data_IF_855087701402
#
_entry.id   IF_855087701402
#
_cell.length_a   1.000
_cell.length_b   1.000
_cell.length_c   1.000
_cell.angle_alpha   90.00
_cell.angle_beta   90.00
_cell.angle_gamma   90.00
#
_symmetry.space_group_name_H-M   'P 1'
#
loop_
_entity.id
_entity.type
_entity.pdbx_description
1 polymer ?
#
# COMPACT_ATOMS: atom_id res chain seq x y z
N UNK A 1 56.96 15.72 -43.68
CA UNK A 1 56.96 14.18 -44.01
C UNK A 1 55.53 13.81 -43.38
N UNK A 2 54.45 13.11 -43.88
CA UNK A 2 53.37 12.35 -43.65
C UNK A 2 53.72 11.62 -42.66
N UNK A 3 52.81 11.54 -41.86
CA UNK A 3 51.55 10.04 -41.44
C UNK A 3 50.45 10.88 -40.98
N UNK A 4 49.26 10.82 -41.03
CA UNK A 4 47.94 11.01 -40.81
C UNK A 4 47.13 9.35 -40.51
N UNK A 5 46.69 8.74 -39.56
CA UNK A 5 46.71 7.62 -39.09
C UNK A 5 44.94 8.07 -39.53
N UNK A 6 44.53 6.98 -40.48
CA UNK A 6 42.82 6.66 -41.19
C UNK A 6 42.45 5.77 -40.25
N UNK A 7 41.58 6.70 -38.97
CA UNK A 7 40.81 5.20 -38.14
C UNK A 7 39.54 5.08 -38.96
N UNK A 8 38.93 3.56 -39.21
CA UNK A 8 37.99 3.50 -39.45
C UNK A 8 36.74 3.79 -38.85
N UNK A 9 35.52 4.41 -38.96
CA UNK A 9 34.36 5.15 -38.14
C UNK A 9 33.42 3.66 -38.87
N UNK A 10 32.96 2.66 -37.75
CA UNK A 10 31.88 1.72 -37.96
C UNK A 10 30.73 2.07 -37.97
N UNK A 11 30.42 2.02 -39.26
CA UNK A 11 28.81 2.34 -39.42
C UNK A 11 27.72 1.20 -38.71
N UNK A 12 27.72 1.79 -38.15
CA UNK A 12 26.29 1.18 -37.26
C UNK A 12 24.57 1.08 -38.21
N UNK A 13 24.91 0.71 -38.68
CA UNK A 13 23.46 0.39 -39.64
C UNK A 13 22.75 -0.10 -38.52
N UNK A 14 21.31 1.08 -38.33
CA UNK A 14 20.27 1.09 -37.38
C UNK A 14 19.20 0.17 -38.31
N UNK A 15 19.08 -1.00 -38.04
CA UNK A 15 17.67 -1.77 -39.27
C UNK A 15 16.80 -1.38 -38.18
N UNK A 16 15.53 -0.23 -37.97
CA UNK A 16 14.73 -0.31 -37.34
C UNK A 16 13.80 -1.44 -38.08
N UNK A 17 13.64 -2.31 -37.01
CA UNK A 17 12.39 -3.38 -37.55
C UNK A 17 11.16 -2.67 -36.58
N UNK A 18 10.52 -1.62 -37.79
CA UNK A 18 9.13 -1.37 -37.47
C UNK A 18 8.09 -2.61 -37.64
N UNK A 19 8.56 -3.40 -36.96
CA UNK A 19 6.80 -4.51 -36.90
C UNK A 19 5.73 -3.49 -36.00
N UNK A 20 5.62 -2.53 -37.13
CA UNK A 20 3.79 -1.97 -36.45
C UNK A 20 3.28 -2.86 -36.50
N UNK A 21 2.60 -3.64 -35.13
CA UNK A 21 2.20 -5.17 -35.01
C UNK A 21 0.47 -4.23 -35.38
N UNK A 22 0.38 -4.77 -36.70
CA UNK A 22 -1.52 -4.25 -37.28
C UNK A 22 -1.54 -5.28 -36.42
N UNK A 23 -2.12 -4.66 -34.97
CA UNK A 23 -3.16 -5.43 -33.76
C UNK A 23 -4.25 -5.48 -34.44
N UNK A 24 -5.50 -6.33 -35.32
CA UNK A 24 -6.36 -6.06 -35.27
C UNK A 24 -7.51 -5.96 -34.97
N UNK A 25 -8.16 -4.51 -35.11
CA UNK A 25 -9.08 -3.71 -34.56
C UNK A 25 -9.78 -4.22 -34.00
N UNK A 26 -10.32 -5.63 -34.46
CA UNK A 26 -11.00 -6.42 -34.22
C UNK A 26 -10.98 -7.23 -32.51
N UNK A 27 -9.55 -7.21 -32.28
CA UNK A 27 -9.12 -8.04 -31.37
C UNK A 27 -8.90 -6.92 -30.28
N UNK A 28 -8.22 -5.89 -30.32
CA UNK A 28 -8.21 -4.51 -29.85
C UNK A 28 -9.73 -3.91 -28.45
N UNK A 29 -10.74 -4.13 -29.79
CA UNK A 29 -12.12 -3.65 -28.87
C UNK A 29 -12.44 -4.42 -27.94
N UNK A 30 -12.13 -5.83 -27.55
CA UNK A 30 -12.94 -6.65 -26.67
C UNK A 30 -11.87 -6.16 -25.14
N UNK A 31 -10.36 -6.12 -25.67
CA UNK A 31 -9.23 -6.12 -24.80
C UNK A 31 -9.75 -4.17 -23.71
N UNK A 32 -10.02 -3.63 -24.75
CA UNK A 32 -10.37 -2.89 -24.22
C UNK A 32 -11.67 -2.61 -23.29
N UNK A 33 -12.28 -3.09 -23.22
CA UNK A 33 -13.45 -3.24 -22.75
C UNK A 33 -13.28 -4.63 -21.46
N UNK A 34 -12.60 -5.33 -21.56
CA UNK A 34 -12.30 -6.30 -20.90
C UNK A 34 -12.08 -5.49 -19.62
N UNK A 35 -10.35 -4.58 -19.86
CA UNK A 35 -9.65 -3.73 -18.98
C UNK A 35 -10.56 -2.60 -18.09
N UNK A 36 -11.45 -1.94 -19.02
CA UNK A 36 -12.31 -1.21 -18.32
C UNK A 36 -13.40 -2.02 -17.39
N UNK A 37 -14.02 -2.85 -17.66
CA UNK A 37 -14.81 -3.81 -16.31
C UNK A 37 -13.45 -4.20 -15.29
N UNK A 38 -12.31 -4.69 -15.76
CA UNK A 38 -11.74 -4.99 -14.63
C UNK A 38 -11.15 -3.30 -13.24
N UNK A 39 -10.87 -2.66 -14.37
CA UNK A 39 -11.35 -1.08 -13.70
C UNK A 39 -12.14 -0.93 -12.47
N UNK A 40 -13.44 -1.14 -13.14
CA UNK A 40 -14.76 -0.72 -12.78
C UNK A 40 -14.86 -1.79 -11.60
N UNK A 41 -14.70 -2.55 -11.82
CA UNK A 41 -15.03 -4.49 -11.26
C UNK A 41 -13.60 -3.80 -9.74
N UNK A 42 -12.49 -3.41 -9.73
CA UNK A 42 -11.59 -3.18 -9.10
C UNK A 42 -11.47 -1.61 -8.36
N UNK A 43 -12.38 -1.08 -8.61
CA UNK A 43 -12.29 0.20 -8.30
C UNK A 43 -13.72 0.30 -7.36
N UNK A 44 -14.40 -0.76 -7.42
CA UNK A 44 -15.74 -0.94 -6.77
C UNK A 44 -15.29 -1.66 -5.56
N UNK A 45 -14.13 -2.86 -5.51
CA UNK A 45 -13.53 -3.53 -4.29
C UNK A 45 -13.08 -2.61 -3.27
N UNK A 46 -12.46 -1.69 -4.10
CA UNK A 46 -11.59 -0.41 -3.20
C UNK A 46 -12.58 0.78 -2.48
N UNK A 47 -13.59 1.08 -3.32
CA UNK A 47 -14.88 1.81 -2.59
C UNK A 47 -15.61 1.24 -1.92
N UNK A 48 -15.81 -0.03 -1.81
CA UNK A 48 -16.44 -0.87 -1.19
C UNK A 48 -15.99 -0.84 0.38
N UNK A 49 -14.42 -1.23 0.58
CA UNK A 49 -13.69 -0.89 1.72
C UNK A 49 -13.82 0.59 2.71
N UNK A 50 -13.63 1.19 1.72
CA UNK A 50 -13.74 2.57 2.49
C UNK A 50 -15.40 2.97 3.25
N UNK A 51 -16.21 2.43 2.43
CA UNK A 51 -18.10 2.67 2.95
C UNK A 51 -18.00 2.21 4.00
N UNK A 52 -17.37 1.10 4.46
CA UNK A 52 -18.01 0.62 5.92
C UNK A 52 -17.30 1.61 7.13
N UNK A 53 -16.20 2.27 7.13
CA UNK A 53 -15.14 3.32 7.73
C UNK A 53 -16.44 4.40 8.31
N UNK A 54 -17.72 4.36 7.95
CA UNK A 54 -18.42 5.65 8.14
C UNK A 54 -19.23 5.57 9.05
N UNK A 55 -19.24 5.08 10.25
CA UNK A 55 -19.99 4.55 11.25
C UNK A 55 -18.86 5.17 12.42
N UNK A 56 -17.64 5.54 12.33
CA UNK A 56 -16.92 6.49 12.87
C UNK A 56 -17.67 8.02 12.96
N UNK A 57 -18.43 8.37 13.69
CA UNK A 57 -18.66 9.67 14.00
C UNK A 57 -18.60 9.92 14.80
N UNK A 58 -16.97 10.35 15.10
CA UNK A 58 -16.56 11.39 16.14
C UNK A 58 -15.49 12.56 15.34
N UNK A 59 -16.40 13.37 15.23
CA UNK A 59 -16.63 14.69 15.84
C UNK A 59 -14.87 15.23 15.85
N UNK A 60 -14.84 16.64 15.25
CA UNK A 60 -14.32 17.51 15.61
C UNK A 60 -12.65 17.38 15.96
N UNK A 61 -12.35 18.28 14.76
CA UNK A 61 -11.49 19.96 15.37
C UNK A 61 -10.49 19.61 15.95
N UNK A 62 -10.19 18.38 16.26
CA UNK A 62 -8.20 18.67 16.77
C UNK A 62 -7.21 18.44 16.07
N UNK A 63 -6.22 19.54 15.76
CA UNK A 63 -5.12 19.22 15.57
C UNK A 63 -4.36 18.13 15.95
N UNK A 64 -4.81 16.77 15.32
CA UNK A 64 -4.01 15.13 15.95
C UNK A 64 -2.49 15.66 15.70
N UNK A 65 -1.85 16.64 16.83
CA UNK A 65 -0.52 16.22 16.96
C UNK A 65 -0.46 15.00 17.38
N UNK A 66 0.05 13.82 17.40
CA UNK A 66 0.66 12.85 17.75
C UNK A 66 1.77 13.56 18.34
N UNK A 67 1.72 13.71 19.62
CA UNK A 67 2.51 14.45 20.64
C UNK A 67 4.32 14.00 20.47
N UNK A 68 4.38 12.90 19.75
CA UNK A 68 5.29 12.22 19.89
C UNK A 68 5.49 11.65 18.25
N UNK A 69 6.19 11.99 17.09
CA UNK A 69 6.37 11.27 15.98
C UNK A 69 7.16 9.95 16.07
N UNK A 70 7.85 9.78 17.19
CA UNK A 70 8.53 8.71 17.34
C UNK A 70 7.62 7.66 18.05
N UNK A 71 7.54 6.69 17.72
CA UNK A 71 6.39 5.59 18.08
C UNK A 71 7.10 4.87 19.66
N UNK A 72 8.37 4.78 19.91
CA UNK A 72 9.23 4.33 20.65
C UNK A 72 8.43 5.31 22.30
N UNK A 73 7.88 6.26 21.78
CA UNK A 73 7.22 7.28 22.90
C UNK A 73 6.01 7.65 22.76
N UNK A 74 5.30 6.61 22.25
CA UNK A 74 4.08 6.39 21.90
C UNK A 74 3.47 5.96 23.34
N UNK A 75 2.24 6.69 23.82
CA UNK A 75 1.53 6.14 24.83
C UNK A 75 0.59 5.37 24.71
N UNK A 76 0.01 4.32 25.66
CA UNK A 76 -1.14 3.44 25.71
C UNK A 76 -2.39 4.35 24.46
N UNK A 77 -2.25 5.40 24.63
CA UNK A 77 -3.53 6.47 24.13
C UNK A 77 -3.07 7.12 22.40
N UNK A 78 -1.75 6.97 22.50
CA UNK A 78 -1.54 6.79 20.91
C UNK A 78 -1.40 6.01 20.20
N UNK A 79 -1.66 4.74 20.86
CA UNK A 79 -1.19 3.34 19.84
C UNK A 79 -2.85 3.30 19.70
N UNK A 80 -4.09 3.71 20.62
CA UNK A 80 -5.01 2.81 20.52
C UNK A 80 -5.42 4.02 19.54
N UNK A 81 -5.72 5.68 19.36
CA UNK A 81 -5.82 6.00 18.73
C UNK A 81 -5.56 5.86 17.07
N UNK A 82 -4.12 5.82 17.17
CA UNK A 82 -3.43 5.38 15.79
C UNK A 82 -4.00 3.97 15.24
N UNK A 83 -4.48 2.93 15.89
CA UNK A 83 -4.64 1.57 15.83
C UNK A 83 -6.14 1.83 15.14
N UNK A 84 -7.21 2.27 16.23
CA UNK A 84 -8.81 2.54 15.32
C UNK A 84 -8.64 3.79 13.99
N UNK A 85 -7.67 4.37 13.75
CA UNK A 85 -7.27 5.53 12.37
C UNK A 85 -7.37 4.94 11.60
N UNK A 86 -6.27 3.35 11.79
CA UNK A 86 -6.07 2.41 10.82
C UNK A 86 -6.95 1.48 10.43
N UNK A 87 -8.16 1.18 10.70
CA UNK A 87 -9.10 0.53 10.86
C UNK A 87 -8.97 -0.99 11.91
N UNK A 88 -8.10 -0.89 12.53
CA UNK A 88 -7.68 -2.30 13.43
C UNK A 88 -8.40 -1.85 14.80
N UNK A 89 -9.85 -1.24 15.07
CA UNK A 89 -10.72 -1.39 16.05
C UNK A 89 -10.65 -2.71 16.83
N UNK A 90 -10.44 -3.62 16.75
CA UNK A 90 -10.65 -4.49 17.68
C UNK A 90 -9.35 -4.81 18.35
N UNK A 91 -7.73 -3.86 17.91
CA UNK A 91 -6.38 -3.83 17.97
C UNK A 91 -6.86 -3.04 19.16
N UNK A 92 -7.23 -2.22 18.98
CA UNK A 92 -7.24 -0.87 20.15
C UNK A 92 -8.13 -1.39 21.06
N UNK A 93 -9.20 -1.97 21.12
CA UNK A 93 -9.46 -2.76 22.74
C UNK A 93 -8.35 -3.27 23.60
N UNK A 94 -7.57 -4.33 22.89
CA UNK A 94 -6.58 -4.76 22.32
C UNK A 94 -5.64 -4.38 23.39
N UNK A 95 -5.02 -3.29 23.02
CA UNK A 95 -4.02 -1.98 23.48
C UNK A 95 -4.59 -1.37 24.81
N UNK A 96 -5.87 -1.30 25.20
CA UNK A 96 -6.30 -0.69 26.17
C UNK A 96 -6.49 -1.52 27.52
N UNK A 97 -6.86 -3.29 26.95
CA UNK A 97 -6.95 -4.28 27.64
C UNK A 97 -5.65 -4.58 28.17
N UNK A 98 -4.53 -4.71 27.90
CA UNK A 98 -3.00 -5.01 27.81
C UNK A 98 -1.95 -3.85 27.69
N UNK A 99 -2.59 -2.21 27.97
CA UNK A 99 -2.13 -1.27 28.22
C UNK A 99 -0.36 -1.31 27.83
N UNK A 100 -0.95 -1.58 26.14
CA UNK A 100 0.00 -1.55 24.79
C UNK A 100 0.67 -0.25 24.72
N UNK A 101 1.56 -0.16 25.31
CA UNK A 101 2.81 1.97 24.87
C UNK A 101 3.67 0.68 23.47
N UNK A 102 4.04 2.47 23.07
CA UNK A 102 4.98 2.20 22.06
C UNK A 102 6.52 1.44 22.34
N UNK A 103 6.57 1.28 23.33
CA UNK A 103 7.62 0.66 23.69
C UNK A 103 7.52 -1.01 23.91
N UNK A 104 6.31 -1.45 24.32
CA UNK A 104 5.77 -2.85 24.63
C UNK A 104 5.29 -3.12 22.85
N UNK A 105 4.71 -1.99 21.76
CA UNK A 105 4.56 -2.55 20.64
C UNK A 105 5.84 -2.36 19.90
N UNK A 106 6.71 -2.29 20.13
CA UNK A 106 8.08 -2.65 19.53
C UNK A 106 8.83 -3.89 19.94
N UNK A 107 8.54 -4.30 21.09
CA UNK A 107 8.97 -6.07 21.47
C UNK A 107 7.86 -7.08 21.23
N UNK A 108 6.69 -6.99 20.90
CA UNK A 108 5.53 -7.58 20.13
C UNK A 108 5.92 -8.23 18.58
N UNK A 109 6.70 -9.13 18.99
CA UNK A 109 6.75 -10.10 17.89
C UNK A 109 5.76 -10.75 17.68
N UNK A 110 5.41 -11.26 16.04
CA UNK A 110 4.46 -11.73 15.72
C UNK A 110 3.59 -13.41 16.46
N UNK A 111 4.49 -13.92 17.40
CA UNK A 111 4.60 -15.22 17.67
C UNK A 111 3.66 -14.68 18.88
N UNK A 112 4.23 -13.45 19.64
CA UNK A 112 3.36 -12.86 20.71
C UNK A 112 2.11 -12.29 20.66
N UNK A 113 1.74 -11.72 19.44
CA UNK A 113 0.25 -11.30 18.60
C UNK A 113 -0.60 -12.05 18.82
N UNK A 114 -0.51 -13.20 18.17
CA UNK A 114 -0.99 -14.94 18.39
C UNK A 114 -1.66 -15.66 19.19
N UNK A 115 0.21 -15.41 20.56
CA UNK A 115 0.10 -16.55 21.72
C UNK A 115 -0.84 -15.90 22.65
N UNK A 116 -0.49 -14.51 22.75
CA UNK A 116 -1.09 -13.65 24.16
C UNK A 116 -1.99 -12.89 23.73
N UNK A 117 -2.34 -12.52 22.98
CA UNK A 117 -2.87 -11.31 22.07
C UNK A 117 -4.09 -11.74 21.50
N UNK A 118 -4.45 -12.91 21.03
CA UNK A 118 -5.37 -14.07 20.51
C UNK A 118 -6.03 -13.27 19.09
N UNK A 119 -5.09 -12.37 18.29
CA UNK A 119 -5.22 -11.65 16.75
C UNK A 119 -4.89 -13.20 16.03
N UNK A 120 -5.80 -13.54 15.71
CA UNK A 120 -5.87 -14.18 14.68
C UNK A 120 -5.28 -13.86 13.22
N UNK A 121 -4.25 -14.56 12.27
CA UNK A 121 -3.97 -14.09 11.25
C UNK A 121 -5.16 -14.46 10.49
N UNK A 122 -5.86 -15.33 10.56
CA UNK A 122 -6.88 -15.43 9.56
C UNK A 122 -8.06 -14.22 8.93
N UNK A 123 -7.63 -13.30 9.25
CA UNK A 123 -8.81 -12.03 9.20
C UNK A 123 -8.48 -11.31 8.16
N UNK A 124 -7.70 -11.77 7.17
CA UNK A 124 -7.24 -11.09 6.14
C UNK A 124 -7.43 -11.85 4.60
N UNK A 125 -8.63 -12.23 4.50
CA UNK A 125 -9.61 -12.48 3.39
C UNK A 125 -10.35 -11.80 3.14
#
# INVERSE_FOLDING_TARGET
>A
LHMASAVPIFGFRRHKNRTVVLLDIKLALPLIILALLLIVYFGSSILSWNRDSSHAKHASGDTFALQNLSPLLWTVDDVETWSRRMGFDDFALVVQKHLLDGKMLFTLTGDILTSKLGISSQQAD
#
